data_IF_233088083788
#
_entry.id   IF_233088083788
#
_cell.length_a   1.000
_cell.length_b   1.000
_cell.length_c   1.000
_cell.angle_alpha   90.00
_cell.angle_beta   90.00
_cell.angle_gamma   90.00
#
_symmetry.space_group_name_H-M   'P 1'
#
loop_
_entity.id
_entity.type
_entity.pdbx_description
1 polymer ?
#
# COMPACT_ATOMS: atom_id res chain seq x y z
N UNK A 1 19.44 -4.10 -20.27
CA UNK A 1 18.99 -4.04 -21.24
C UNK A 1 19.91 -3.27 -22.50
N UNK A 2 20.81 -3.82 -23.03
CA UNK A 2 21.14 -3.14 -24.66
C UNK A 2 20.94 -4.14 -25.59
N UNK A 3 20.95 -3.37 -27.12
CA UNK A 3 20.64 -3.91 -28.26
C UNK A 3 18.93 -4.83 -27.97
N UNK A 4 18.08 -4.16 -27.49
CA UNK A 4 16.76 -4.92 -27.66
C UNK A 4 16.43 -4.52 -28.82
N UNK A 5 15.75 -5.82 -29.66
CA UNK A 5 15.26 -5.97 -31.01
C UNK A 5 14.21 -5.05 -31.28
N UNK A 6 13.46 -4.07 -32.25
CA UNK A 6 12.44 -3.37 -32.78
C UNK A 6 11.66 -3.76 -31.96
N UNK A 7 11.05 -2.99 -31.68
CA UNK A 7 8.97 -3.52 -30.70
C UNK A 7 9.33 -3.62 -29.25
N UNK A 8 10.66 -4.03 -29.26
CA UNK A 8 10.83 -4.52 -27.21
C UNK A 8 11.13 -2.64 -26.88
N UNK A 9 10.57 -2.68 -25.53
CA UNK A 9 10.60 -1.60 -24.81
C UNK A 9 11.31 -2.29 -23.29
N UNK A 10 12.05 -1.62 -23.10
CA UNK A 10 12.66 -1.58 -21.69
C UNK A 10 11.82 -1.79 -20.63
N UNK A 11 11.09 -0.48 -20.45
CA UNK A 11 10.23 -0.63 -19.31
C UNK A 11 8.82 -1.59 -19.66
N UNK A 12 8.49 -1.95 -20.90
CA UNK A 12 7.81 -3.20 -20.22
C UNK A 12 8.16 -4.48 -20.18
N UNK A 13 9.40 -4.71 -20.82
CA UNK A 13 9.73 -6.19 -19.73
C UNK A 13 10.31 -6.19 -18.60
N UNK A 14 10.58 -4.56 -18.09
CA UNK A 14 10.57 -4.65 -16.74
C UNK A 14 9.17 -4.20 -15.69
N UNK A 15 8.22 -3.66 -16.44
CA UNK A 15 6.88 -3.84 -15.79
C UNK A 15 6.12 -5.07 -15.55
N UNK A 16 6.57 -6.28 -16.66
CA UNK A 16 6.03 -7.31 -16.76
C UNK A 16 7.00 -8.57 -15.88
N UNK A 17 8.32 -8.32 -15.75
CA UNK A 17 9.03 -8.68 -14.72
C UNK A 17 8.40 -8.32 -13.32
N UNK A 18 8.20 -7.27 -13.22
CA UNK A 18 8.11 -6.76 -11.50
C UNK A 18 6.28 -7.41 -10.84
N UNK A 19 5.53 -6.96 -12.22
CA UNK A 19 4.52 -7.25 -12.03
C UNK A 19 4.03 -8.67 -11.55
N UNK A 20 4.35 -9.34 -12.98
CA UNK A 20 4.26 -11.22 -12.99
C UNK A 20 5.10 -12.11 -12.54
N UNK A 21 6.44 -11.63 -12.28
CA UNK A 21 7.84 -12.37 -12.07
C UNK A 21 8.50 -12.38 -13.29
N UNK A 22 7.60 -13.07 -14.29
CA UNK A 22 8.29 -13.48 -15.68
C UNK A 22 7.46 -12.58 -17.13
N UNK A 23 8.28 -12.67 -17.74
CA UNK A 23 7.82 -11.60 -18.97
C UNK A 23 8.44 -12.80 -20.75
N UNK A 24 7.67 -12.62 -21.23
CA UNK A 24 7.10 -13.94 -22.78
C UNK A 24 7.67 -12.73 -24.00
N UNK A 25 8.60 -13.19 -24.33
CA UNK A 25 8.86 -12.70 -26.11
C UNK A 25 8.72 -13.26 -26.83
N UNK A 26 7.41 -12.78 -27.97
CA UNK A 26 6.94 -13.95 -29.26
C UNK A 26 7.64 -12.65 -30.67
N UNK A 27 7.76 -13.68 -31.49
CA UNK A 27 7.68 -12.73 -32.71
C UNK A 27 6.42 -12.51 -33.20
N UNK A 28 5.87 -11.58 -33.92
CA UNK A 28 4.64 -11.48 -34.58
C UNK A 28 4.47 -10.56 -35.19
N UNK A 29 4.21 -11.01 -36.69
CA UNK A 29 4.64 -10.20 -37.95
C UNK A 29 5.50 -9.63 -38.28
N UNK A 30 6.57 -10.26 -38.34
CA UNK A 30 8.47 -9.64 -37.76
C UNK A 30 8.60 -8.78 -36.90
N UNK A 31 7.88 -8.09 -35.66
CA UNK A 31 7.49 -7.49 -34.89
C UNK A 31 7.69 -8.14 -33.64
N UNK A 32 8.88 -8.09 -32.72
CA UNK A 32 9.32 -8.14 -31.06
C UNK A 32 7.90 -7.68 -30.44
N UNK A 33 7.58 -8.63 -29.78
CA UNK A 33 6.42 -8.26 -28.46
C UNK A 33 6.58 -8.77 -27.21
N UNK A 34 6.50 -8.13 -26.07
CA UNK A 34 6.76 -8.45 -24.57
C UNK A 34 4.98 -8.50 -23.95
N UNK A 35 4.73 -9.50 -23.61
CA UNK A 35 3.56 -9.91 -23.03
C UNK A 35 3.80 -11.10 -21.53
N UNK A 36 2.48 -10.87 -20.53
CA UNK A 36 2.18 -11.64 -19.88
C UNK A 36 1.53 -13.32 -20.49
N UNK A 37 1.51 -14.06 -19.63
CA UNK A 37 0.74 -15.25 -20.37
C UNK A 37 0.07 -16.79 -19.54
N UNK A 38 -0.30 -17.80 -20.28
CA UNK A 38 -1.04 -18.29 -19.09
C UNK A 38 0.11 -19.65 -19.47
N UNK A 39 0.05 -20.02 -18.16
CA UNK A 39 1.10 -21.61 -17.77
C UNK A 39 0.47 -22.52 -19.05
N UNK A 40 0.78 -23.83 -19.30
CA UNK A 40 0.17 -24.58 -19.57
C UNK A 40 1.02 -25.81 -19.92
N UNK A 41 1.06 -27.44 -19.18
CA UNK A 41 1.67 -28.26 -19.53
C UNK A 41 2.83 -28.44 -19.14
N UNK A 42 3.30 -29.07 -18.09
CA UNK A 42 4.27 -29.24 -17.14
C UNK A 42 5.47 -30.51 -17.66
N UNK A 43 6.42 -30.41 -17.40
CA UNK A 43 7.40 -31.16 -17.91
C UNK A 43 7.87 -32.15 -16.58
N UNK A 44 8.41 -33.20 -17.08
CA UNK A 44 8.82 -34.15 -15.51
C UNK A 44 9.34 -33.56 -14.38
N UNK A 45 9.92 -32.34 -14.10
CA UNK A 45 9.98 -31.79 -13.49
C UNK A 45 9.67 -30.63 -12.66
N UNK A 46 7.91 -30.46 -13.37
CA UNK A 46 7.30 -29.61 -12.89
C UNK A 46 7.43 -28.34 -13.37
N UNK A 47 8.46 -27.70 -14.44
CA UNK A 47 8.47 -26.74 -15.37
C UNK A 47 7.06 -26.62 -16.57
N UNK A 48 6.84 -25.60 -16.84
CA UNK A 48 5.99 -25.00 -17.50
C UNK A 48 6.70 -25.54 -19.21
N UNK A 49 5.69 -26.17 -19.71
CA UNK A 49 6.34 -26.48 -21.42
C UNK A 49 5.52 -25.62 -22.49
N UNK A 50 4.59 -24.99 -22.37
CA UNK A 50 3.68 -23.85 -23.29
C UNK A 50 3.14 -22.48 -22.63
N UNK A 51 3.07 -21.76 -23.23
CA UNK A 51 1.95 -20.59 -22.28
C UNK A 51 1.25 -19.96 -23.43
N UNK A 52 -0.01 -19.38 -22.99
CA UNK A 52 -1.10 -18.85 -23.37
C UNK A 52 -0.69 -17.77 -23.68
N UNK A 53 -1.31 -16.84 -24.76
CA UNK A 53 -0.94 -15.39 -25.01
C UNK A 53 -2.47 -14.94 -25.74
N UNK A 54 -3.15 -14.40 -24.99
CA UNK A 54 -4.40 -13.54 -25.09
C UNK A 54 -4.22 -12.12 -25.66
N UNK A 55 -4.27 -11.77 -26.82
CA UNK A 55 -3.90 -9.85 -26.78
C UNK A 55 -5.33 -10.15 -28.16
N UNK A 56 -6.64 -9.24 -27.78
CA UNK A 56 -7.43 -8.48 -28.56
C UNK A 56 -7.14 -8.02 -29.79
N UNK A 57 -5.98 -6.99 -29.24
CA UNK A 57 -5.57 -5.85 -30.19
C UNK A 57 -4.75 -6.28 -31.33
N UNK A 58 -4.18 -7.24 -31.21
CA UNK A 58 -3.07 -7.81 -32.41
C UNK A 58 -4.42 -9.22 -32.73
N UNK A 59 -5.35 -9.04 -32.27
CA UNK A 59 -6.00 -10.47 -32.77
C UNK A 59 -5.64 -12.07 -32.43
N UNK A 60 -4.67 -11.81 -31.12
CA UNK A 60 -3.39 -12.86 -31.09
C UNK A 60 -4.54 -13.58 -29.65
N UNK A 61 -4.92 -15.32 -30.27
CA UNK A 61 -4.84 -15.99 -29.55
C UNK A 61 -4.31 -17.55 -29.58
N UNK A 62 -3.58 -17.59 -28.72
CA UNK A 62 -2.27 -18.93 -29.85
C UNK A 62 -1.09 -19.09 -28.01
N UNK A 63 -1.22 -20.79 -28.32
CA UNK A 63 -0.69 -21.29 -27.80
C UNK A 63 1.11 -21.05 -27.94
N UNK A 64 2.35 -21.01 -27.65
CA UNK A 64 3.66 -20.70 -27.44
C UNK A 64 4.34 -21.79 -27.12
N UNK A 65 4.96 -22.94 -27.39
CA UNK A 65 6.12 -23.87 -27.08
C UNK A 65 7.39 -23.39 -26.34
N UNK A 66 7.93 -23.05 -25.26
CA UNK A 66 8.75 -22.31 -24.47
C UNK A 66 9.58 -23.18 -25.18
N UNK A 67 10.77 -22.12 -25.75
CA UNK A 67 12.28 -22.45 -26.03
C UNK A 67 11.77 -22.37 -27.58
N UNK A 68 10.77 -22.78 -28.30
CA UNK A 68 10.82 -22.83 -29.45
C UNK A 68 10.11 -22.00 -30.56
N UNK A 69 8.96 -21.48 -29.96
CA UNK A 69 8.12 -20.25 -30.70
C UNK A 69 8.28 -19.03 -29.59
N UNK A 70 8.41 -19.18 -28.12
CA UNK A 70 9.22 -17.48 -27.27
C UNK A 70 10.04 -18.01 -26.71
N UNK A 71 10.33 -16.87 -25.84
CA UNK A 71 11.70 -16.98 -25.06
C UNK A 71 10.80 -16.04 -23.52
N UNK A 72 10.86 -16.87 -22.56
CA UNK A 72 10.54 -16.53 -21.17
C UNK A 72 12.00 -15.79 -20.13
N UNK A 73 11.51 -14.88 -20.11
CA UNK A 73 12.46 -13.83 -19.15
C UNK A 73 11.74 -14.01 -17.81
N UNK A 74 12.58 -14.50 -16.60
CA UNK A 74 11.99 -14.79 -15.40
C UNK A 74 12.78 -13.85 -14.03
N UNK A 75 12.42 -13.33 -13.36
CA UNK A 75 13.10 -12.62 -12.35
C UNK A 75 13.98 -13.60 -11.15
N UNK A 76 12.89 -14.61 -10.98
CA UNK A 76 13.46 -16.09 -10.19
C UNK A 76 13.07 -16.92 -10.59
N UNK A 77 13.11 -18.18 -9.97
CA UNK A 77 12.83 -19.45 -10.20
C UNK A 77 11.04 -19.71 -10.10
N UNK A 78 10.44 -18.96 -9.01
CA UNK A 78 8.82 -19.10 -8.73
C UNK A 78 8.55 -18.53 -9.78
N UNK A 79 8.67 -17.21 -10.60
CA UNK A 79 8.27 -17.03 -11.63
C UNK A 79 7.28 -15.79 -11.18
N UNK A 80 7.00 -15.38 -9.58
CA UNK A 80 6.00 -14.81 -9.11
C UNK A 80 6.75 -13.08 -8.95
N UNK A 81 5.52 -12.59 -9.19
CA UNK A 81 5.94 -10.83 -9.30
C UNK A 81 5.66 -10.44 -8.49
N UNK A 82 6.23 -9.05 -7.97
CA UNK A 82 5.92 -8.20 -6.49
C UNK A 82 4.64 -8.07 -6.20
N UNK A 83 3.73 -8.40 -6.70
CA UNK A 83 2.31 -7.87 -6.77
C UNK A 83 1.37 -8.16 -5.79
N UNK A 84 1.85 -9.67 -4.46
CA UNK A 84 1.64 -9.96 -3.46
C UNK A 84 1.68 -9.31 -2.33
N UNK A 85 3.04 -8.80 -2.42
CA UNK A 85 3.45 -7.79 -2.18
C UNK A 85 3.17 -6.89 -1.50
N UNK A 86 3.47 -6.24 -2.66
CA UNK A 86 2.82 -4.80 -2.79
C UNK A 86 1.15 -4.76 -2.27
N UNK A 87 0.45 -5.67 -2.93
CA UNK A 87 -1.20 -5.76 -1.93
C UNK A 87 -1.31 -5.82 -0.40
N UNK A 88 -0.36 -6.75 -0.14
CA UNK A 88 0.17 -6.85 1.53
C UNK A 88 0.20 -5.57 2.52
N UNK A 89 1.73 -4.74 1.78
CA UNK A 89 2.42 -3.93 2.37
C UNK A 89 0.67 -2.47 2.27
N UNK A 90 0.33 -2.77 1.14
CA UNK A 90 -0.82 -1.19 0.70
C UNK A 90 -1.67 -1.64 1.27
N UNK A 91 -2.55 -2.82 1.89
CA UNK A 91 -3.39 -3.01 2.97
C UNK A 91 -2.90 -2.73 4.48
N UNK A 92 -1.82 -3.03 4.83
CA UNK A 92 -1.44 -2.50 6.09
C UNK A 92 -1.24 -1.03 6.04
N UNK A 93 -0.29 -0.51 4.76
CA UNK A 93 -0.35 0.91 5.35
C UNK A 93 -1.76 1.81 5.00
N UNK A 94 -2.72 1.39 4.07
CA UNK A 94 -4.00 1.81 4.43
C UNK A 94 -4.71 1.80 5.62
N UNK A 95 -4.86 0.49 5.96
CA UNK A 95 -5.21 0.33 7.66
C UNK A 95 -4.76 1.23 8.29
N UNK A 96 -3.60 1.23 8.28
CA UNK A 96 -2.68 2.20 9.37
C UNK A 96 -3.57 3.82 9.38
N UNK A 97 -3.23 4.25 8.13
CA UNK A 97 -4.07 5.62 7.35
C UNK A 97 -5.01 5.61 8.26
N UNK A 98 -6.65 4.80 7.79
CA UNK A 98 -7.80 5.23 8.06
C UNK A 98 -7.49 4.75 9.88
N UNK A 99 -6.70 4.12 10.53
CA UNK A 99 -6.42 4.34 12.25
C UNK A 99 -6.20 5.78 12.60
N UNK A 100 -4.65 6.48 11.98
CA UNK A 100 -4.54 8.10 12.03
C UNK A 100 -5.60 8.59 11.90
N UNK A 101 -6.79 8.60 10.82
CA UNK A 101 -7.78 9.25 10.36
C UNK A 101 -8.82 9.15 11.73
N UNK A 102 -8.95 7.85 11.88
CA UNK A 102 -10.53 7.88 13.51
C UNK A 102 -9.44 8.10 14.80
N UNK A 103 -8.16 8.67 15.15
CA UNK A 103 -7.73 8.92 15.53
C UNK A 103 -7.98 10.79 15.95
N UNK A 104 -7.64 11.04 14.88
CA UNK A 104 -7.60 12.68 14.44
C UNK A 104 -9.13 12.86 14.71
N UNK A 105 -10.22 12.54 14.02
CA UNK A 105 -11.07 12.39 14.50
C UNK A 105 -12.01 12.01 15.81
N UNK A 106 -11.30 11.21 16.83
CA UNK A 106 -11.98 10.89 17.99
C UNK A 106 -11.15 12.39 18.93
N UNK A 107 -10.07 12.86 18.46
CA UNK A 107 -8.95 13.52 19.09
C UNK A 107 -10.12 14.79 19.38
N UNK A 108 -10.79 15.51 18.17
CA UNK A 108 -11.95 16.27 18.01
C UNK A 108 -13.09 16.16 18.80
N UNK A 109 -13.05 14.72 19.10
CA UNK A 109 -14.54 14.58 19.70
C UNK A 109 -14.57 14.61 21.46
N UNK A 110 -14.87 15.42 22.05
CA UNK A 110 -15.03 15.60 23.47
C UNK A 110 -15.46 14.69 24.18
N UNK A 111 -16.48 13.76 23.67
CA UNK A 111 -17.33 12.95 24.05
C UNK A 111 -18.67 13.02 23.50
N UNK A 112 -19.63 11.47 24.26
CA UNK A 112 -21.32 12.33 23.99
C UNK A 112 -21.82 12.94 24.83
N UNK A 113 -22.19 13.76 24.40
CA UNK A 113 -23.75 14.91 24.56
C UNK A 113 -24.78 14.22 24.36
N UNK A 114 -25.36 13.88 25.72
CA UNK A 114 -26.65 13.76 26.24
C UNK A 114 -27.32 14.70 26.36
N UNK A 115 -28.59 15.18 25.67
CA UNK A 115 -29.54 16.29 25.90
C UNK A 115 -31.25 16.02 26.02
N UNK A 116 -31.92 16.44 26.96
CA UNK A 116 -33.25 15.28 27.74
C UNK A 116 -34.19 16.05 26.77
N UNK A 117 -33.72 17.80 26.20
CA UNK A 117 -34.78 18.78 25.62
C UNK A 117 -34.05 19.07 24.12
N UNK A 118 -34.56 19.52 23.16
CA UNK A 118 -35.01 20.13 22.38
C UNK A 118 -33.94 21.16 22.05
N UNK A 119 -34.29 22.23 23.11
CA UNK A 119 -33.49 23.13 23.59
C UNK A 119 -32.21 23.07 23.74
N UNK A 120 -31.77 21.62 24.42
CA UNK A 120 -29.95 21.67 24.99
C UNK A 120 -29.73 20.87 23.67
N UNK A 121 -30.21 19.99 23.04
CA UNK A 121 -29.49 19.22 21.81
C UNK A 121 -29.24 20.73 20.96
N UNK A 122 -30.06 21.50 20.63
CA UNK A 122 -29.72 22.99 19.48
C UNK A 122 -28.70 23.93 20.34
N UNK A 123 -28.25 24.01 21.36
CA UNK A 123 -27.00 24.49 22.48
C UNK A 123 -26.27 23.41 22.13
N UNK A 124 -26.26 21.80 22.16
CA UNK A 124 -25.45 21.36 21.72
C UNK A 124 -24.54 21.08 20.36
N UNK A 125 -25.41 21.25 19.37
CA UNK A 125 -25.06 21.10 18.11
C UNK A 125 -24.49 22.61 17.63
N UNK A 126 -24.74 23.89 18.35
CA UNK A 126 -24.26 25.04 18.34
C UNK A 126 -22.81 25.00 18.78
N UNK A 127 -22.76 24.66 20.01
CA UNK A 127 -21.14 24.24 20.67
C UNK A 127 -20.10 23.43 19.57
N UNK A 128 -20.62 22.26 19.34
CA UNK A 128 -20.08 21.39 18.28
C UNK A 128 -19.38 22.15 17.13
N UNK A 129 -20.52 23.16 16.78
CA UNK A 129 -20.38 23.60 15.19
C UNK A 129 -19.44 24.66 15.76
N UNK A 130 -19.53 25.30 16.86
CA UNK A 130 -18.32 26.41 16.84
C UNK A 130 -17.04 25.99 17.26
N UNK A 131 -16.94 25.10 18.17
CA UNK A 131 -15.20 24.11 17.59
C UNK A 131 -14.91 23.64 16.89
N UNK A 132 -15.84 22.97 15.40
CA UNK A 132 -15.63 22.69 14.66
C UNK A 132 -15.23 24.19 13.77
N UNK A 133 -15.52 24.96 13.49
CA UNK A 133 -15.29 26.62 12.89
C UNK A 133 -13.55 26.90 14.22
N UNK A 134 -13.37 26.07 15.18
CA UNK A 134 -11.77 27.20 15.28
C UNK A 134 -12.51 27.98 16.58
N UNK A 135 -13.64 28.36 17.20
CA UNK A 135 -13.87 29.45 17.60
C UNK A 135 -13.47 28.64 19.23
N UNK A 136 -12.56 30.01 20.06
CA UNK A 136 -12.33 29.54 21.49
C UNK A 136 -13.29 30.41 22.14
N UNK A 137 -14.07 29.55 23.16
CA UNK A 137 -15.39 30.22 23.90
C UNK A 137 -16.26 30.00 23.39
N UNK A 138 -16.70 28.59 23.52
CA UNK A 138 -18.31 28.46 24.12
C UNK A 138 -18.93 29.18 25.34
N UNK A 139 -19.41 30.05 25.03
CA UNK A 139 -20.29 31.04 26.62
C UNK A 139 -21.65 29.43 26.85
N UNK A 140 -21.17 28.86 27.60
CA UNK A 140 -22.38 27.86 28.14
C UNK A 140 -23.48 28.75 29.04
N UNK A 141 -24.68 28.99 28.45
CA UNK A 141 -25.86 29.23 29.22
C UNK A 141 -26.05 28.09 30.38
N UNK A 142 -26.82 28.57 31.62
CA UNK A 142 -27.15 27.81 32.69
C UNK A 142 -27.80 26.38 32.42
N UNK A 143 -28.25 26.54 31.26
CA UNK A 143 -29.05 25.21 30.75
C UNK A 143 -28.20 24.35 30.21
N UNK A 144 -26.93 24.39 29.59
CA UNK A 144 -26.26 23.69 29.45
C UNK A 144 -25.48 23.18 30.08
N UNK A 145 -25.12 23.39 31.48
CA UNK A 145 -24.04 23.05 32.41
C UNK A 145 -25.39 22.09 33.41
N UNK A 146 -26.44 22.60 33.49
CA UNK A 146 -27.46 21.51 34.37
C UNK A 146 -28.40 20.44 33.61
N UNK A 147 -28.41 20.03 32.50
CA UNK A 147 -29.07 19.32 31.34
C UNK A 147 -28.25 17.86 30.62
N UNK A 148 -26.94 18.95 30.24
CA UNK A 148 -26.15 18.20 29.37
C UNK A 148 -25.11 17.26 30.29
N UNK A 149 -24.98 16.25 30.01
CA UNK A 149 -24.09 15.44 30.55
C UNK A 149 -23.10 14.48 29.57
N UNK A 150 -21.64 15.88 29.60
CA UNK A 150 -20.53 14.82 28.49
C UNK A 150 -20.39 13.33 29.56
N UNK A 151 -20.37 12.39 28.51
CA UNK A 151 -19.65 11.30 29.30
C UNK A 151 -18.60 11.24 28.22
N UNK A 152 -16.99 11.15 28.20
CA UNK A 152 -16.07 11.47 27.53
C UNK A 152 -15.98 9.67 27.15
N UNK A 153 -15.46 9.41 25.97
CA UNK A 153 -15.13 8.45 25.43
C UNK A 153 -13.90 8.10 26.59
N UNK A 154 -14.54 6.82 27.35
CA UNK A 154 -12.49 6.25 27.85
C UNK A 154 -12.27 5.40 26.33
N UNK A 155 -11.23 6.72 26.63
CA UNK A 155 -9.48 6.12 25.80
C UNK A 155 -9.24 4.97 25.96
N UNK A 156 -10.46 3.60 25.59
CA UNK A 156 -9.73 2.43 25.64
C UNK A 156 -8.46 2.18 25.18
N UNK A 157 -7.53 2.01 25.57
CA UNK A 157 -6.52 1.84 24.76
C UNK A 157 -5.37 2.98 24.12
N UNK A 158 -4.62 3.94 24.89
CA UNK A 158 -3.94 4.55 24.36
C UNK A 158 -2.71 4.02 22.92
N UNK A 159 -3.53 3.56 21.81
CA UNK A 159 -2.12 4.17 20.93
C UNK A 159 -2.44 5.15 20.77
N UNK A 160 -0.83 5.59 21.03
CA UNK A 160 -0.62 6.91 20.70
C UNK A 160 -0.42 7.40 19.25
N UNK A 161 -0.64 8.56 18.80
CA UNK A 161 -0.64 8.55 17.31
C UNK A 161 0.83 8.66 16.58
N UNK A 162 1.88 8.57 17.81
CA UNK A 162 3.27 8.47 17.07
C UNK A 162 3.75 6.65 16.96
N UNK A 163 2.86 6.21 17.83
CA UNK A 163 3.12 4.91 17.52
C UNK A 163 2.61 4.14 16.05
N UNK A 164 1.39 5.10 15.82
CA UNK A 164 0.37 4.72 14.51
C UNK A 164 1.78 5.11 13.22
N UNK A 165 2.22 6.09 13.43
CA UNK A 165 3.38 7.13 12.91
C UNK A 165 4.60 6.29 12.93
N UNK A 166 4.98 5.91 13.32
CA UNK A 166 6.13 5.05 13.67
C UNK A 166 5.80 3.33 13.16
N UNK A 167 4.67 2.79 13.22
CA UNK A 167 4.44 1.80 12.36
C UNK A 167 4.07 1.96 11.10
N UNK A 168 4.01 3.10 10.79
CA UNK A 168 3.50 3.67 9.22
C UNK A 168 5.27 3.70 8.15
N UNK A 169 6.06 4.10 9.06
CA UNK A 169 7.39 3.81 8.85
C UNK A 169 8.13 2.67 8.86
N UNK A 170 7.93 1.95 10.03
CA UNK A 170 8.33 0.43 9.63
C UNK A 170 7.59 -0.28 8.49
N UNK A 171 6.41 0.04 8.34
CA UNK A 171 6.16 -0.42 6.97
C UNK A 171 6.56 0.00 5.76
N UNK A 172 7.45 1.09 5.64
CA UNK A 172 7.60 1.57 4.62
C UNK A 172 8.93 1.38 4.57
N UNK A 173 9.77 1.27 5.32
CA UNK A 173 11.16 0.56 5.68
C UNK A 173 11.41 -0.74 5.09
N UNK A 174 10.29 -1.47 5.58
CA UNK A 174 10.51 -3.33 5.57
C UNK A 174 9.90 -3.42 4.19
N UNK A 175 9.11 -2.48 3.29
CA UNK A 175 8.44 -2.56 2.00
C UNK A 175 9.92 -2.40 0.98
N UNK A 176 10.58 -1.85 1.68
CA UNK A 176 12.44 -1.22 0.84
C UNK A 176 12.91 -1.96 1.11
N UNK A 177 13.19 -2.79 1.88
CA UNK A 177 14.49 -3.76 2.49
C UNK A 177 13.88 -5.21 1.55
N UNK A 178 12.42 -5.26 1.46
CA UNK A 178 12.07 -6.55 0.86
C UNK A 178 12.17 -6.43 -0.85
N UNK A 179 12.24 -5.44 -1.12
CA UNK A 179 12.39 -4.90 -2.74
C UNK A 179 14.14 -4.76 -3.30
N UNK A 180 15.13 -4.93 -1.72
CA UNK A 180 16.41 -4.42 -1.94
C UNK A 180 17.25 -3.17 -1.94
N UNK A 181 15.93 -2.24 -1.45
CA UNK A 181 16.56 -0.95 -1.12
C UNK A 181 16.99 -1.07 0.57
N UNK A 182 17.98 -0.63 0.64
CA UNK A 182 18.22 -0.26 1.85
C UNK A 182 17.41 0.82 2.12
N UNK A 183 16.59 0.60 3.55
CA UNK A 183 15.84 1.41 4.40
C UNK A 183 16.34 1.28 5.85
N UNK A 184 16.74 2.70 6.05
CA UNK A 184 17.17 2.37 8.33
C UNK A 184 16.08 3.11 8.51
N UNK A 185 14.86 1.96 8.88
CA UNK A 185 13.81 2.33 9.90
C UNK A 185 14.71 2.32 11.17
N UNK A 186 14.83 3.31 12.16
CA UNK A 186 15.57 2.53 13.73
C UNK A 186 14.45 3.53 14.27
N UNK A 187 13.94 2.45 15.39
CA UNK A 187 13.31 2.38 16.31
C UNK A 187 13.67 3.42 17.49
N UNK A 188 15.24 3.32 17.49
CA UNK A 188 15.57 3.66 18.53
C UNK A 188 15.00 5.22 18.19
N UNK A 189 14.92 5.74 19.84
CA UNK A 189 14.17 7.61 19.65
C UNK A 189 15.75 8.65 19.80
N UNK A 190 17.07 7.36 19.91
CA UNK A 190 18.23 8.26 19.68
C UNK A 190 19.09 8.79 18.86
N UNK A 191 19.87 9.30 18.71
CA UNK A 191 20.38 10.20 17.35
C UNK A 191 21.17 9.07 16.88
N UNK A 192 21.06 8.58 15.39
CA UNK A 192 21.82 7.27 15.01
C UNK A 192 23.68 8.39 15.32
N UNK A 193 24.36 7.30 15.60
CA UNK A 193 25.65 7.24 15.13
C UNK A 193 25.99 7.73 13.80
N UNK A 194 26.82 8.36 13.46
CA UNK A 194 27.35 8.32 12.33
C UNK A 194 28.10 6.37 11.96
N UNK A 195 28.42 6.01 12.52
CA UNK A 195 28.67 4.19 12.32
C UNK A 195 28.07 3.74 12.13
N UNK A 196 26.66 3.38 12.67
CA UNK A 196 25.51 2.73 12.32
C UNK A 196 25.17 2.86 11.16
N UNK A 197 25.04 4.39 10.50
CA UNK A 197 24.80 4.50 9.04
C UNK A 197 25.40 4.22 8.01
N UNK A 198 26.72 3.82 7.92
CA UNK A 198 27.55 3.45 7.45
C UNK A 198 27.81 2.29 7.30
N UNK A 199 27.71 1.49 8.64
CA UNK A 199 27.53 0.09 8.66
C UNK A 199 26.63 -0.96 7.73
N UNK A 200 25.34 0.48 7.50
CA UNK A 200 24.91 -0.18 6.82
C UNK A 200 24.37 -0.14 4.91
N UNK A 201 25.50 0.63 4.67
CA UNK A 201 25.74 1.38 3.31
C UNK A 201 26.36 -0.12 2.64
N UNK A 202 27.21 -0.42 3.38
CA UNK A 202 28.16 -1.31 2.94
C UNK A 202 27.43 -3.29 3.27
N UNK A 203 26.31 -3.30 3.02
CA UNK A 203 25.70 -4.79 2.56
C UNK A 203 25.14 -4.39 1.67
#
# INVERSE_FOLDING_TARGET
YSNLPTGLEKKKIEKCLQQFGYCVIIKHNDIFYSFNGGWQGLDPYGEPTHIIINNPVLNLNKTYKIGEDCVVISNDSYKIGLLPMFSRYATAMTENDISMNIYDINSRIMGLITADTDNEKRAADKFITDIKNGEYGAIANNTFTNGIKSQPFANSAAVRLTDLIEYQQYLKASWYNEIGLNSNYNMKRETLNAAEVASNEDC
#
